data_IF_939182160589
#
_entry.id   IF_939182160589
#
_cell.length_a   1.000
_cell.length_b   1.000
_cell.length_c   1.000
_cell.angle_alpha   90.00
_cell.angle_beta   90.00
_cell.angle_gamma   90.00
#
_symmetry.space_group_name_H-M   'P 1'
#
loop_
_entity.id
_entity.type
_entity.pdbx_description
1 polymer ?
#
# COMPACT_ATOMS: atom_id res chain seq x y z
N UNK A 1 -9.47 16.43 11.75
CA UNK A 1 -9.92 15.03 11.89
C UNK A 1 -8.89 14.16 12.80
N UNK A 2 -9.08 14.10 13.82
CA UNK A 2 -8.27 12.99 15.01
C UNK A 2 -8.07 11.56 14.39
N UNK A 3 -7.35 11.10 13.81
CA UNK A 3 -7.27 9.77 13.77
C UNK A 3 -7.33 8.79 15.10
N UNK A 4 -7.01 9.14 16.24
CA UNK A 4 -6.99 8.55 17.52
C UNK A 4 -8.61 8.70 17.97
N UNK A 5 -9.66 9.60 17.27
CA UNK A 5 -11.38 9.62 17.68
C UNK A 5 -12.41 8.03 17.96
N UNK A 6 -11.36 7.21 16.75
CA UNK A 6 -11.92 5.70 17.09
C UNK A 6 -11.56 4.48 17.66
N UNK A 7 -12.73 4.34 18.37
CA UNK A 7 -12.19 3.00 19.51
C UNK A 7 -11.50 2.03 18.77
N UNK A 8 -10.64 1.54 19.21
CA UNK A 8 -10.07 0.57 18.60
C UNK A 8 -10.53 -0.84 18.60
N UNK A 9 -11.54 -1.26 19.17
CA UNK A 9 -12.57 -2.05 18.54
C UNK A 9 -13.35 -2.10 17.33
N UNK A 10 -13.38 -0.99 16.68
CA UNK A 10 -13.74 -0.62 15.17
C UNK A 10 -12.65 -0.89 14.36
N UNK A 11 -11.06 -0.85 14.34
CA UNK A 11 -10.18 -1.55 13.66
C UNK A 11 -10.71 -2.60 12.81
N UNK A 12 -10.46 -2.83 11.37
CA UNK A 12 -10.62 -3.71 11.15
C UNK A 12 -9.17 -4.31 11.18
N UNK A 13 -8.88 -5.40 10.99
CA UNK A 13 -8.20 -6.24 10.91
C UNK A 13 -7.11 -6.90 9.93
N UNK A 14 -6.49 -6.02 8.93
CA UNK A 14 -6.22 -6.95 8.50
C UNK A 14 -4.44 -7.73 8.10
N UNK A 15 -5.27 -9.28 8.53
CA UNK A 15 -3.70 -10.24 8.55
C UNK A 15 -3.25 -10.29 6.99
N UNK A 16 -1.96 -9.90 7.18
CA UNK A 16 -0.92 -9.95 5.89
C UNK A 16 -0.55 -11.30 6.22
N UNK A 17 -0.38 -11.88 4.56
CA UNK A 17 0.57 -13.01 4.38
C UNK A 17 1.10 -13.17 3.55
N UNK A 18 2.70 -13.51 3.60
CA UNK A 18 3.42 -13.84 2.67
C UNK A 18 3.60 -14.88 1.40
N UNK A 19 2.66 -14.72 0.38
CA UNK A 19 2.27 -15.26 -0.57
C UNK A 19 2.34 -14.76 -1.97
N UNK A 20 2.92 -15.39 -2.99
CA UNK A 20 3.22 -15.09 -4.18
C UNK A 20 1.82 -14.34 -4.81
N UNK A 21 1.98 -13.81 -5.96
CA UNK A 21 1.04 -13.36 -7.02
C UNK A 21 0.08 -14.44 -7.62
N UNK A 22 -0.97 -14.18 -7.73
CA UNK A 22 -1.88 -15.43 -8.19
C UNK A 22 -1.85 -15.57 -10.22
N UNK A 23 -1.69 -13.61 -9.76
CA UNK A 23 -2.28 -12.99 -11.47
C UNK A 23 -3.59 -13.11 -11.58
N UNK A 24 -4.73 -13.42 -10.61
CA UNK A 24 -5.86 -13.55 -11.06
C UNK A 24 -6.55 -12.01 -9.96
N UNK A 25 -7.44 -11.81 -10.81
CA UNK A 25 -8.50 -10.61 -9.54
C UNK A 25 -7.34 -9.06 -9.88
N UNK A 26 -7.79 -8.18 -8.56
CA UNK A 26 -6.83 -6.50 -8.79
C UNK A 26 -5.61 -7.08 -7.83
N UNK A 27 -4.41 -7.00 -8.65
CA UNK A 27 -3.42 -7.13 -8.16
C UNK A 27 -2.82 -5.63 -7.77
N UNK A 28 -2.23 -4.80 -6.73
CA UNK A 28 -1.55 -3.94 -6.76
C UNK A 28 -0.02 -3.65 -5.80
N UNK A 29 0.83 -3.30 -6.78
CA UNK A 29 2.08 -3.72 -6.04
C UNK A 29 2.53 -2.52 -5.54
N UNK A 30 2.93 -1.84 -4.52
CA UNK A 30 3.54 -0.81 -4.19
C UNK A 30 5.08 -0.69 -3.49
N UNK A 31 6.01 0.08 -3.78
CA UNK A 31 7.56 0.05 -3.71
C UNK A 31 7.72 2.17 -3.24
N UNK A 32 8.64 1.51 -2.12
CA UNK A 32 9.07 3.28 -1.48
C UNK A 32 10.35 3.10 -1.40
N UNK A 33 11.23 3.86 -2.55
CA UNK A 33 12.90 4.07 -2.42
C UNK A 33 13.43 4.80 -2.22
N UNK A 34 14.43 5.36 -1.73
CA UNK A 34 15.58 6.77 -1.35
C UNK A 34 16.60 6.02 -1.98
N UNK A 35 17.19 6.70 -3.12
CA UNK A 35 18.39 6.97 -3.81
C UNK A 35 18.86 8.42 -3.70
N UNK A 36 20.31 8.23 -3.30
CA UNK A 36 20.69 9.69 -3.55
C UNK A 36 20.34 10.51 -3.16
N UNK A 37 19.34 10.52 -2.33
CA UNK A 37 18.67 11.81 -1.21
C UNK A 37 17.64 11.93 -1.82
N UNK A 38 17.46 11.46 -3.48
CA UNK A 38 15.79 11.55 -3.76
C UNK A 38 14.76 10.31 -3.26
N UNK A 39 13.19 10.79 -2.87
CA UNK A 39 12.78 9.99 -2.08
C UNK A 39 11.40 9.97 -3.03
N UNK A 40 10.93 8.48 -3.37
CA UNK A 40 9.84 8.63 -4.14
C UNK A 40 8.96 6.97 -3.78
N UNK A 41 7.92 6.93 -4.09
CA UNK A 41 6.69 5.96 -4.35
C UNK A 41 6.75 5.76 -5.51
N UNK A 42 5.89 4.14 -5.56
CA UNK A 42 5.04 3.54 -6.74
C UNK A 42 4.15 2.90 -6.72
N UNK A 43 3.42 2.31 -7.10
CA UNK A 43 2.27 1.74 -7.72
C UNK A 43 1.92 1.32 -9.19
N UNK A 44 1.66 0.12 -9.23
CA UNK A 44 1.35 -0.57 -10.34
C UNK A 44 0.24 -1.80 -10.39
N UNK A 45 -0.94 -1.69 -10.92
CA UNK A 45 -2.25 -2.13 -10.66
C UNK A 45 -2.13 -3.31 -11.82
N UNK A 46 -2.22 -4.10 -11.73
CA UNK A 46 -3.08 -5.37 -12.60
C UNK A 46 -4.47 -6.00 -12.16
N UNK A 47 -5.06 -6.30 -13.68
CA UNK A 47 -5.99 -6.86 -14.15
C UNK A 47 -5.88 -8.20 -14.47
N UNK A 48 -6.43 -9.34 -14.37
CA UNK A 48 -5.97 -10.51 -14.54
C UNK A 48 -4.76 -10.42 -15.21
N UNK A 49 -3.72 -10.17 -14.70
CA UNK A 49 -2.40 -10.25 -14.95
C UNK A 49 -1.91 -8.99 -15.85
N UNK A 50 -2.68 -8.42 -16.40
CA UNK A 50 -2.92 -7.27 -17.56
C UNK A 50 -2.67 -5.81 -16.90
N UNK A 51 -1.57 -5.01 -17.00
CA UNK A 51 -1.35 -3.85 -16.44
C UNK A 51 -2.44 -2.85 -16.77
N UNK A 52 -3.06 -2.33 -16.33
CA UNK A 52 -4.29 -1.65 -16.47
C UNK A 52 -3.51 -0.01 -15.47
N UNK A 53 -2.79 -0.03 -14.37
CA UNK A 53 -2.74 1.27 -14.29
C UNK A 53 -0.89 0.95 -13.59
N UNK A 54 -0.20 2.59 -13.37
CA UNK A 54 0.63 2.58 -13.05
C UNK A 54 1.18 4.32 -12.34
N UNK A 55 0.98 4.36 -11.14
CA UNK A 55 1.63 5.85 -10.65
C UNK A 55 2.80 5.80 -9.97
N UNK A 56 3.76 6.93 -10.32
CA UNK A 56 4.80 7.24 -9.26
C UNK A 56 4.45 8.40 -8.97
N UNK A 57 5.04 8.55 -7.96
CA UNK A 57 4.97 9.85 -7.35
C UNK A 57 6.54 10.30 -6.52
N UNK A 58 7.11 11.00 -6.41
CA UNK A 58 8.47 11.98 -5.97
C UNK A 58 8.16 12.80 -4.60
N UNK A 59 8.33 12.50 -3.35
CA UNK A 59 8.46 12.84 -2.22
C UNK A 59 9.16 13.50 -1.74
N UNK A 60 9.21 14.68 -0.90
CA UNK A 60 10.36 15.21 -0.70
C UNK A 60 11.70 14.64 -0.10
N UNK A 61 12.82 15.51 -0.86
CA UNK A 61 13.98 14.97 -0.25
C UNK A 61 14.22 14.27 1.00
N UNK A 62 13.52 14.74 1.96
CA UNK A 62 13.82 14.82 3.26
C UNK A 62 12.75 13.19 3.80
N UNK A 63 12.36 13.08 3.08
CA UNK A 63 11.63 12.50 3.44
C UNK A 63 12.11 10.73 3.69
N UNK A 64 11.39 10.06 4.94
CA UNK A 64 12.52 8.84 5.00
C UNK A 64 11.57 7.69 4.03
N UNK A 65 12.46 6.39 3.94
CA UNK A 65 11.87 5.23 3.62
C UNK A 65 10.58 4.76 3.80
N UNK A 66 10.88 4.93 5.23
CA UNK A 66 9.31 4.23 5.95
C UNK A 66 7.83 5.48 5.12
N UNK A 67 8.13 6.43 4.95
CA UNK A 67 7.23 7.64 4.42
C UNK A 67 7.17 7.24 3.08
N UNK A 68 7.53 7.31 2.33
CA UNK A 68 7.87 6.62 1.03
C UNK A 68 6.60 4.94 0.59
N UNK A 69 6.94 4.14 1.64
CA UNK A 69 6.40 2.96 1.53
C UNK A 69 5.26 3.04 2.21
N UNK A 70 4.51 3.93 3.15
CA UNK A 70 3.35 4.37 3.71
C UNK A 70 2.77 5.37 2.29
N UNK A 71 3.35 5.75 1.67
CA UNK A 71 2.88 6.91 0.44
C UNK A 71 2.23 5.45 -0.71
N UNK A 72 3.30 4.74 -0.72
CA UNK A 72 2.80 4.02 -1.87
C UNK A 72 1.29 2.73 -1.56
N UNK A 73 1.33 3.12 0.07
CA UNK A 73 0.58 2.34 0.11
C UNK A 73 -1.26 3.24 0.15
N UNK A 74 -1.18 4.09 0.72
CA UNK A 74 -1.88 5.54 0.21
C UNK A 74 -2.45 5.31 -1.28
N UNK A 75 -1.58 5.58 -1.89
CA UNK A 75 -1.80 5.40 -3.55
C UNK A 75 -2.59 4.27 -3.65
N UNK A 76 -2.26 3.18 -3.31
CA UNK A 76 -2.97 2.24 -3.89
C UNK A 76 -4.21 1.73 -2.99
N UNK A 77 -4.65 2.28 -1.99
CA UNK A 77 -6.20 2.30 -1.56
C UNK A 77 -6.58 3.54 -1.75
N UNK A 78 -5.96 4.52 -2.17
CA UNK A 78 -6.50 6.14 -3.32
C UNK A 78 -7.27 5.19 -4.26
N UNK A 79 -6.66 4.26 -5.31
CA UNK A 79 -7.07 3.88 -6.49
C UNK A 79 -8.00 2.63 -5.74
N UNK A 80 -7.95 2.00 -4.98
CA UNK A 80 -8.99 1.18 -4.69
C UNK A 80 -10.49 1.70 -4.38
N UNK A 81 -10.01 2.91 -3.95
CA UNK A 81 -11.48 3.75 -3.61
C UNK A 81 -11.81 4.31 -4.65
N UNK A 82 -11.57 4.39 -6.22
CA UNK A 82 -12.37 4.77 -7.48
C UNK A 82 -12.49 3.44 -7.90
N UNK A 83 -11.82 2.02 -7.78
CA UNK A 83 -12.56 0.89 -8.42
C UNK A 83 -13.79 0.36 -7.92
N UNK A 84 -14.54 0.36 -9.11
CA UNK A 84 -15.76 -0.06 -8.95
C UNK A 84 -16.66 -1.93 -9.33
N UNK A 85 -15.32 -2.33 -9.42
CA UNK A 85 -15.07 -4.04 -9.30
C UNK A 85 -15.37 -4.71 -8.06
N UNK A 86 -16.16 -5.49 -8.36
CA UNK A 86 -16.31 -6.44 -7.22
C UNK A 86 -15.52 -7.77 -6.62
N UNK A 87 -14.31 -7.46 -7.46
CA UNK A 87 -13.62 -8.32 -7.41
C UNK A 87 -12.40 -8.38 -5.85
N UNK A 88 -12.10 -9.66 -5.87
CA UNK A 88 -11.14 -9.61 -4.72
C UNK A 88 -9.54 -8.74 -4.85
N UNK A 89 -9.64 -7.75 -4.20
CA UNK A 89 -8.21 -6.41 -4.52
C UNK A 89 -6.99 -7.33 -3.55
N UNK A 90 -6.13 -7.46 -3.90
CA UNK A 90 -4.84 -7.56 -2.92
C UNK A 90 -3.62 -6.85 -3.84
N UNK A 91 -3.16 -6.13 -2.50
CA UNK A 91 -1.94 -5.09 -2.45
C UNK A 91 -0.87 -5.83 -1.79
N UNK A 92 0.23 -5.35 -2.60
CA UNK A 92 1.65 -6.20 -2.08
C UNK A 92 2.57 -5.16 -1.76
N UNK A 93 3.29 -5.50 -0.45
CA UNK A 93 4.34 -4.21 -0.36
C UNK A 93 5.61 -5.19 0.45
N UNK A 94 7.09 -4.98 -0.13
CA UNK A 94 8.28 -5.31 0.53
C UNK A 94 8.53 -5.15 1.99
N UNK A 95 7.87 -3.87 1.92
CA UNK A 95 8.07 -3.00 3.80
C UNK A 95 7.56 -4.11 4.47
N UNK A 96 8.46 -4.68 5.41
CA UNK A 96 8.20 -5.41 6.60
C UNK A 96 7.54 -4.92 7.86
N UNK A 97 8.11 -3.64 7.68
CA UNK A 97 8.41 -2.12 8.87
C UNK A 97 6.87 -1.73 8.56
N UNK A 98 6.57 -1.24 7.29
CA UNK A 98 4.92 -1.16 7.28
C UNK A 98 3.93 -2.10 7.38
N UNK A 99 4.28 -3.42 7.32
CA UNK A 99 3.35 -4.62 7.60
C UNK A 99 3.36 -4.67 9.03
N UNK A 100 4.14 -4.94 9.78
CA UNK A 100 4.25 -4.78 11.42
C UNK A 100 3.54 -3.44 11.75
N UNK A 101 3.79 -2.01 11.03
CA UNK A 101 3.09 -1.17 12.11
C UNK A 101 1.16 -1.11 11.58
N UNK A 102 0.78 -1.75 10.46
CA UNK A 102 -0.16 -2.43 10.25
C UNK A 102 -0.40 -2.92 10.92
N UNK A 103 0.18 -4.24 11.72
CA UNK A 103 -0.17 -5.47 12.33
C UNK A 103 -0.03 -5.25 13.64
N UNK A 104 0.21 -4.22 14.06
CA UNK A 104 0.33 -3.56 15.45
C UNK A 104 -0.40 -2.59 15.77
N UNK A 105 -1.22 -3.02 15.79
CA UNK A 105 -2.84 -2.61 16.76
C UNK A 105 -2.92 -3.66 17.92
N UNK A 106 -1.75 -3.10 18.59
CA UNK A 106 -1.94 -4.32 19.67
C UNK A 106 -2.45 -3.17 20.67
N UNK A 107 -3.47 -3.97 21.87
CA UNK A 107 -3.95 -3.68 23.55
C UNK A 107 -5.79 -2.99 23.41
#
# INVERSE_FOLDING_TARGET
MDLFDFHPLKWWYFPYTCSDPKGTDVEIFTDGSKINGSVGSSVVVFYHGALIHSLEHRLSDFASVYQAEAHGLDLALTFVLTLQCWDAIRIYTDSLSLLQALSVVQS
#
